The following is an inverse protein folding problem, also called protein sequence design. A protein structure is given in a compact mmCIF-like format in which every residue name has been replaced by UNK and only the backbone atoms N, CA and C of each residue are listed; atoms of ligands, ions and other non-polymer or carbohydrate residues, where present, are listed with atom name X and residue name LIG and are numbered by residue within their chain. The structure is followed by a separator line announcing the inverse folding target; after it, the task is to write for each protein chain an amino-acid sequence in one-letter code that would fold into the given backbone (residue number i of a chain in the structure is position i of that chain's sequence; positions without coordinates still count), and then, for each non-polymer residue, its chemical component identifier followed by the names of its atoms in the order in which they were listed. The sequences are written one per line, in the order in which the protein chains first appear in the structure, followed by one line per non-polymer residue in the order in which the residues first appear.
data_IF_924168674275
#
_entry.id   IF_924168674275
#
_cell.length_a   1.000
_cell.length_b   1.000
_cell.length_c   1.000
_cell.angle_alpha   90.00
_cell.angle_beta   90.00
_cell.angle_gamma   90.00
#
_symmetry.space_group_name_H-M   'P 1'
#
loop_
_entity.id
_entity.type
_entity.pdbx_description
1 polymer ?
#
# COMPACT_ATOMS: atom_id res chain seq x y z
N UNK A 1 65.41 35.70 25.15
CA UNK A 1 65.74 36.18 23.62
C UNK A 1 64.26 35.41 23.50
N UNK A 2 63.12 35.88 23.14
CA UNK A 2 61.68 35.43 22.85
C UNK A 2 61.42 34.26 21.74
N UNK A 3 60.60 33.88 21.82
CA UNK A 3 60.17 33.15 20.58
C UNK A 3 58.52 32.02 21.47
N UNK A 4 57.61 33.28 20.99
CA UNK A 4 56.44 32.70 20.91
C UNK A 4 55.64 32.07 20.07
N UNK A 5 55.41 30.53 20.19
CA UNK A 5 55.01 29.62 19.35
C UNK A 5 53.52 30.09 19.17
N UNK A 6 52.37 30.43 18.39
CA UNK A 6 50.83 30.40 17.90
C UNK A 6 50.74 29.21 17.77
N UNK A 7 49.72 28.51 18.97
CA UNK A 7 48.71 27.24 18.35
C UNK A 7 47.68 27.70 17.52
N UNK A 8 47.41 27.48 16.37
CA UNK A 8 46.47 27.61 15.64
C UNK A 8 45.59 26.74 15.79
N UNK A 9 44.66 26.69 16.57
CA UNK A 9 42.95 25.90 17.07
C UNK A 9 42.34 25.83 15.96
N UNK A 10 42.38 24.56 14.77
CA UNK A 10 41.22 24.36 14.35
C UNK A 10 39.67 23.57 14.78
N UNK A 11 38.66 24.77 14.23
CA UNK A 11 37.66 24.59 14.57
C UNK A 11 36.81 23.52 13.52
N UNK A 12 36.79 22.25 14.23
CA UNK A 12 35.91 20.87 13.25
C UNK A 12 34.34 21.86 13.48
N UNK A 13 34.32 22.15 12.81
CA UNK A 13 32.50 22.15 12.48
C UNK A 13 31.84 21.01 12.22
N UNK A 14 31.28 20.20 13.02
CA UNK A 14 30.22 19.15 13.15
C UNK A 14 28.64 19.79 12.28
N UNK A 15 29.57 19.70 10.67
CA UNK A 15 27.66 19.49 9.97
C UNK A 15 26.80 18.68 10.46
N UNK A 16 25.92 19.22 10.93
CA UNK A 16 25.07 18.40 11.31
C UNK A 16 23.87 17.95 10.21
N UNK A 17 23.99 16.55 9.73
CA UNK A 17 23.63 16.24 8.48
C UNK A 17 21.62 16.08 9.12
N UNK A 18 20.88 17.74 8.73
CA UNK A 18 19.28 17.79 9.01
C UNK A 18 18.50 16.98 7.85
N UNK A 19 17.99 15.97 8.52
CA UNK A 19 17.68 14.92 7.46
C UNK A 19 15.86 16.02 7.76
N UNK A 20 16.18 16.80 6.53
CA UNK A 20 14.84 17.35 6.54
C UNK A 20 13.39 16.44 6.49
N UNK A 21 12.81 15.97 7.42
CA UNK A 21 11.59 15.55 7.46
C UNK A 21 10.62 16.47 5.75
N UNK A 22 10.32 15.58 4.79
CA UNK A 22 9.14 16.59 3.76
C UNK A 22 7.93 16.96 4.65
N UNK A 23 7.46 17.74 4.65
CA UNK A 23 5.88 17.79 4.78
C UNK A 23 5.15 17.22 4.00
N UNK A 24 3.95 16.50 4.71
CA UNK A 24 2.53 16.03 4.04
C UNK A 24 2.08 16.77 2.58
N UNK A 25 2.55 17.91 2.70
CA UNK A 25 2.37 18.75 1.78
C UNK A 25 3.19 18.74 0.54
N UNK A 26 4.73 18.52 1.04
CA UNK A 26 5.58 18.10 -0.14
C UNK A 26 5.30 16.51 -0.56
N UNK A 27 5.04 15.95 0.40
CA UNK A 27 4.79 14.51 -0.40
C UNK A 27 3.55 14.60 -1.26
N UNK A 28 2.10 15.74 -1.07
CA UNK A 28 1.49 15.33 -2.21
C UNK A 28 1.77 15.53 -3.28
N UNK A 29 2.80 17.02 -3.89
CA UNK A 29 3.30 17.64 -4.98
C UNK A 29 3.61 16.34 -5.53
N UNK A 30 4.72 15.47 -5.27
CA UNK A 30 5.13 14.30 -5.56
C UNK A 30 4.54 13.12 -6.41
N UNK A 31 3.44 13.13 -6.14
CA UNK A 31 1.97 12.41 -6.62
C UNK A 31 1.70 12.77 -7.91
N UNK A 32 2.25 11.84 -9.03
CA UNK A 32 2.13 12.52 -10.69
C UNK A 32 1.12 11.06 -10.82
N UNK A 33 0.95 9.95 -10.30
CA UNK A 33 0.15 8.71 -11.39
C UNK A 33 -0.39 8.08 -9.85
N UNK A 34 -0.90 7.12 -10.39
CA UNK A 34 -1.59 6.59 -9.41
C UNK A 34 -0.81 5.23 -8.99
N UNK A 35 0.33 4.77 -9.78
CA UNK A 35 1.45 4.20 -9.04
C UNK A 35 2.38 4.62 -7.89
N UNK A 36 2.17 5.57 -7.84
CA UNK A 36 3.06 7.25 -7.00
C UNK A 36 1.76 6.61 -5.37
N UNK A 37 0.65 6.55 -5.39
CA UNK A 37 -0.37 6.30 -4.30
C UNK A 37 0.29 4.66 -3.14
N UNK A 38 0.88 5.20 -1.76
CA UNK A 38 1.29 4.34 -1.51
C UNK A 38 0.07 2.86 -0.95
N UNK A 39 -0.99 3.11 -0.97
CA UNK A 39 -2.10 2.13 -1.37
C UNK A 39 -2.32 1.33 -2.25
N UNK A 40 -1.70 1.98 -3.33
CA UNK A 40 -1.91 1.14 -4.87
C UNK A 40 -0.55 0.64 -4.61
N UNK A 41 0.55 0.44 -4.35
CA UNK A 41 1.71 0.51 -4.14
C UNK A 41 1.96 -1.30 -3.20
N UNK A 42 1.12 -0.91 -2.10
CA UNK A 42 0.96 -2.38 -1.08
C UNK A 42 -0.37 -3.05 -1.45
N UNK A 43 -1.10 -3.03 -2.13
CA UNK A 43 -2.68 -3.46 -2.97
C UNK A 43 -1.58 -4.61 -3.89
N UNK A 44 -0.70 -3.69 -4.22
CA UNK A 44 -0.26 -4.35 -6.08
C UNK A 44 0.40 -5.33 -5.53
N UNK A 45 1.68 -5.26 -4.38
CA UNK A 45 2.49 -6.10 -4.16
C UNK A 45 1.66 -7.26 -3.30
N UNK A 46 0.95 -7.36 -2.43
CA UNK A 46 0.04 -8.28 -1.48
C UNK A 46 -0.62 -9.14 -2.50
N UNK A 47 -1.09 -8.42 -3.44
CA UNK A 47 -1.80 -9.22 -4.71
C UNK A 47 -0.96 -9.99 -5.44
N UNK A 48 0.10 -9.82 -6.16
CA UNK A 48 1.36 -10.83 -6.59
C UNK A 48 1.71 -11.82 -5.13
N UNK A 49 1.95 -11.66 -4.17
CA UNK A 49 1.84 -12.57 -3.45
C UNK A 49 0.60 -13.96 -3.28
N UNK A 50 -0.43 -13.31 -3.40
CA UNK A 50 -1.78 -14.15 -3.31
C UNK A 50 -1.56 -14.39 -4.43
N UNK A 51 -1.41 -14.27 -5.67
CA UNK A 51 -1.62 -14.86 -7.20
C UNK A 51 -0.67 -16.01 -6.79
N UNK A 52 0.42 -16.07 -6.51
CA UNK A 52 1.80 -17.01 -6.45
C UNK A 52 1.13 -18.13 -5.23
N UNK A 53 0.29 -18.17 -4.46
CA UNK A 53 0.07 -18.89 -3.66
C UNK A 53 -0.86 -19.90 -4.16
N UNK A 54 -1.99 -18.39 -4.90
CA UNK A 54 -2.90 -19.44 -5.58
C UNK A 54 -2.95 -20.56 -5.96
N UNK A 55 -1.70 -20.09 -6.69
CA UNK A 55 -1.71 -21.44 -8.23
C UNK A 55 -1.21 -22.34 -7.52
N UNK A 56 -0.98 -22.58 -6.40
CA UNK A 56 -0.47 -24.04 -5.65
C UNK A 56 -1.56 -24.59 -4.76
N UNK A 57 -3.05 -23.84 -4.82
CA UNK A 57 -4.37 -24.66 -4.22
C UNK A 57 -4.62 -25.48 -4.87
N UNK A 58 -4.87 -27.14 -4.65
CA UNK A 58 -5.23 -28.19 -5.07
C UNK A 58 -6.53 -27.92 -6.76
N UNK A 59 -6.32 -28.57 -7.98
CA UNK A 59 -6.95 -28.36 -8.84
C UNK A 59 -8.01 -28.21 -8.85
N UNK A 60 -9.06 -28.76 -8.25
CA UNK A 60 -10.61 -28.43 -7.68
C UNK A 60 -10.66 -27.13 -7.25
N UNK A 61 -9.90 -26.41 -6.66
CA UNK A 61 -9.71 -24.67 -6.01
C UNK A 61 -9.64 -23.62 -7.18
N UNK A 62 -8.93 -24.05 -7.99
CA UNK A 62 -8.72 -22.92 -9.18
C UNK A 62 -9.43 -22.37 -9.70
N UNK A 63 -10.67 -22.92 -10.32
CA UNK A 63 -12.05 -22.00 -10.48
C UNK A 63 -12.91 -21.61 -9.41
N UNK A 64 -12.75 -22.12 -8.33
CA UNK A 64 -13.21 -21.28 -7.26
C UNK A 64 -12.67 -20.95 -6.14
N UNK A 65 -12.22 -20.68 -4.86
CA UNK A 65 -11.74 -20.37 -4.21
C UNK A 65 -10.31 -19.01 -4.73
N UNK A 66 -9.34 -19.84 -5.04
CA UNK A 66 -8.14 -19.40 -5.45
C UNK A 66 -8.85 -18.42 -6.72
N UNK A 67 -9.72 -18.27 -7.47
CA UNK A 67 -9.65 -17.50 -8.84
C UNK A 67 -10.50 -16.02 -8.19
N UNK A 68 -11.63 -16.57 -7.02
CA UNK A 68 -12.08 -15.15 -6.42
C UNK A 68 -10.93 -14.81 -5.56
N UNK A 69 -9.77 -14.97 -4.57
CA UNK A 69 -8.64 -14.27 -4.86
C UNK A 69 -8.35 -13.37 -5.52
N UNK A 70 -7.41 -13.98 -6.63
CA UNK A 70 -6.73 -13.67 -7.50
C UNK A 70 -7.77 -12.38 -8.15
N UNK A 71 -9.15 -12.44 -8.21
CA UNK A 71 -9.88 -11.51 -8.81
C UNK A 71 -10.15 -10.42 -7.64
N UNK A 72 -10.73 -10.79 -6.78
CA UNK A 72 -10.53 -9.36 -5.84
C UNK A 72 -9.26 -8.92 -5.23
N UNK A 73 -8.34 -9.33 -5.06
CA UNK A 73 -7.22 -8.72 -4.69
C UNK A 73 -6.65 -7.74 -6.07
N UNK A 74 -6.68 -8.29 -7.21
CA UNK A 74 -6.38 -7.34 -8.78
C UNK A 74 -7.58 -6.11 -8.73
N UNK A 75 -8.71 -6.31 -8.15
CA UNK A 75 -9.83 -5.14 -8.29
C UNK A 75 -9.24 -4.01 -7.46
N UNK A 76 -8.94 -3.85 -5.97
CA UNK A 76 -8.32 -3.14 -5.17
C UNK A 76 -7.55 -2.03 -6.35
N UNK A 77 -6.47 -2.62 -7.20
CA UNK A 77 -5.45 -2.14 -7.90
C UNK A 77 -6.06 -1.28 -9.09
N UNK A 78 -6.96 -2.03 -9.88
CA UNK A 78 -7.49 -1.80 -10.99
C UNK A 78 -8.99 -0.62 -10.91
N UNK A 79 -9.61 -0.93 -9.69
CA UNK A 79 -10.28 0.41 -9.01
C UNK A 79 -9.64 1.91 -8.90
N UNK A 80 -8.32 1.54 -8.12
CA UNK A 80 -7.29 2.50 -7.72
C UNK A 80 -7.34 3.49 -8.80
N UNK A 81 -6.87 2.86 -10.19
CA UNK A 81 -6.00 3.27 -11.49
C UNK A 81 -7.09 4.49 -12.15
N UNK A 82 -8.30 3.44 -12.17
CA UNK A 82 -9.79 4.42 -12.64
C UNK A 82 -10.07 4.77 -12.36
N UNK A 83 -10.01 5.04 -10.97
CA UNK A 83 -10.47 6.28 -9.90
C UNK A 83 -9.99 7.73 -10.09
N UNK A 84 -8.34 6.90 -9.88
CA UNK A 84 -7.36 8.47 -10.30
C UNK A 84 -7.86 8.76 -11.55
N UNK A 85 -7.52 8.16 -12.74
CA UNK A 85 -7.55 8.52 -13.69
C UNK A 85 -9.12 10.27 -13.57
N UNK A 86 -10.15 10.03 -13.06
CA UNK A 86 -11.10 10.34 -13.36
C UNK A 86 -11.03 11.64 -12.49
N UNK A 87 -10.37 11.75 -11.33
CA UNK A 87 -10.35 12.50 -10.15
C UNK A 87 -10.07 14.21 -10.22
N UNK A 88 -9.32 14.29 -11.79
CA UNK A 88 -9.36 15.56 -12.15
C UNK A 88 -10.88 16.01 -12.88
N UNK A 89 -11.74 15.25 -13.31
CA UNK A 89 -12.48 15.43 -13.73
C UNK A 89 -14.12 15.65 -13.08
N UNK A 90 -14.08 14.54 -11.81
CA UNK A 90 -14.69 14.61 -10.74
C UNK A 90 -14.49 13.83 -9.74
N UNK A 91 -14.14 14.58 -8.13
CA UNK A 91 -14.31 14.03 -6.77
C UNK A 91 -15.09 12.87 -6.65
N UNK A 92 -16.27 13.05 -6.70
CA UNK A 92 -17.40 12.11 -6.48
C UNK A 92 -17.36 10.81 -7.36
N UNK A 93 -16.94 10.80 -8.63
CA UNK A 93 -16.37 9.45 -9.32
C UNK A 93 -15.37 8.55 -8.79
N UNK A 94 -13.72 10.11 -8.49
CA UNK A 94 -12.90 9.39 -7.72
C UNK A 94 -13.28 8.48 -6.54
N UNK A 95 -14.26 8.79 -5.55
CA UNK A 95 -14.61 8.70 -4.09
C UNK A 95 -14.96 7.25 -4.25
N UNK A 96 -16.45 6.92 -5.32
CA UNK A 96 -17.54 5.77 -5.99
C UNK A 96 -16.06 4.76 -6.32
N UNK A 97 -15.17 4.74 -7.40
CA UNK A 97 -14.60 3.73 -7.17
C UNK A 97 -13.39 3.67 -5.93
N UNK A 98 -13.14 4.81 -4.98
CA UNK A 98 -12.71 4.35 -3.56
C UNK A 98 -13.22 3.28 -2.97
N UNK A 99 -14.83 3.82 -3.02
CA UNK A 99 -15.42 2.67 -2.29
C UNK A 99 -15.81 0.97 -2.88
N UNK A 100 -15.14 1.15 -4.17
CA UNK A 100 -15.53 -0.38 -4.99
C UNK A 100 -13.89 -0.87 -3.95
N UNK A 101 -12.94 -0.25 -4.66
CA UNK A 101 -11.75 -0.92 -3.99
C UNK A 101 -11.55 -1.35 -2.62
N UNK A 102 -12.29 -0.39 -1.53
CA UNK A 102 -12.83 -1.11 -0.14
C UNK A 102 -13.55 -1.92 0.04
N UNK A 103 -14.56 -2.11 -0.53
CA UNK A 103 -15.37 -3.38 -0.67
C UNK A 103 -14.93 -4.64 -1.29
N UNK A 104 -13.89 -4.38 -2.23
CA UNK A 104 -12.74 -5.45 -3.00
C UNK A 104 -11.67 -6.12 -1.76
N UNK A 105 -11.40 -5.10 -0.59
CA UNK A 105 -10.66 -4.88 0.24
C UNK A 105 -11.23 -6.06 1.18
N UNK A 106 -12.52 -5.70 1.63
CA UNK A 106 -12.96 -5.93 2.64
C UNK A 106 -13.39 -7.96 1.57
N UNK A 107 -13.72 -7.72 1.07
CA UNK A 107 -14.11 -9.09 0.34
C UNK A 107 -12.39 -10.28 0.41
N UNK A 108 -11.81 -9.35 0.04
CA UNK A 108 -10.36 -10.23 0.37
C UNK A 108 -10.29 -11.40 1.73
N UNK A 109 -10.60 -9.91 2.93
CA UNK A 109 -10.61 -10.83 3.95
C UNK A 109 -11.53 -12.20 4.11
N UNK A 110 -12.85 -11.92 4.10
CA UNK A 110 -13.86 -12.95 3.73
C UNK A 110 -13.00 -14.41 3.08
N UNK A 111 -12.87 -14.09 1.61
CA UNK A 111 -11.89 -15.19 0.79
C UNK A 111 -10.95 -16.16 1.65
N UNK A 112 -9.49 -14.76 2.40
CA UNK A 112 -8.31 -15.17 3.14
C UNK A 112 -9.26 -16.29 4.39
N UNK A 113 -10.44 -15.77 5.26
CA UNK A 113 -10.66 -16.78 6.33
C UNK A 113 -11.16 -18.21 5.53
N UNK A 114 -11.80 -18.43 4.73
CA UNK A 114 -12.42 -19.22 3.71
C UNK A 114 -10.85 -20.19 3.34
N UNK A 115 -10.18 -19.97 3.09
CA UNK A 115 -8.37 -20.66 2.97
C UNK A 115 -8.29 -20.58 3.62
N UNK A 116 -8.08 -19.87 5.52
CA UNK A 116 -7.90 -20.80 6.20
C UNK A 116 -8.60 -21.80 7.05
N UNK A 117 -9.75 -21.87 7.03
CA UNK A 117 -10.83 -22.89 7.70
C UNK A 117 -10.89 -23.74 6.62
N UNK A 118 -10.75 -23.81 5.36
CA UNK A 118 -10.16 -24.89 4.89
C UNK A 118 -8.91 -25.36 4.40
N UNK A 119 -8.06 -25.02 5.41
CA UNK A 119 -6.46 -25.54 4.93
C UNK A 119 -6.09 -24.93 3.91
N UNK A 120 -6.09 -24.14 3.38
CA UNK A 120 -5.75 -23.79 1.73
C UNK A 120 -3.96 -22.95 2.20
N UNK A 121 -4.28 -22.14 3.24
CA UNK A 121 -2.97 -21.87 3.91
C UNK A 121 -3.01 -21.78 5.21
N UNK A 122 -1.43 -21.52 5.73
CA UNK A 122 -1.30 -21.45 7.19
C UNK A 122 -1.74 -20.18 7.91
N UNK A 123 -1.93 -20.31 9.39
CA UNK A 123 -2.40 -19.60 10.47
C UNK A 123 -1.48 -18.33 10.05
N UNK A 124 -0.46 -18.25 9.91
CA UNK A 124 1.16 -17.29 9.81
C UNK A 124 0.53 -16.59 8.63
N UNK A 125 0.42 -16.88 7.41
CA UNK A 125 -0.05 -16.12 5.80
C UNK A 125 -1.69 -15.84 6.42
N UNK A 126 -2.45 -16.44 6.83
CA UNK A 126 -3.58 -15.93 7.02
C UNK A 126 -3.39 -14.50 7.97
N UNK A 127 -2.89 -14.75 9.19
CA UNK A 127 -2.81 -13.22 9.80
C UNK A 127 -2.14 -12.00 9.04
N UNK A 128 -0.97 -12.57 8.31
CA UNK A 128 -0.68 -11.59 8.20
C UNK A 128 -0.62 -10.47 6.66
N UNK A 129 -1.57 -11.60 5.90
CA UNK A 129 -1.93 -10.70 4.90
C UNK A 129 -3.57 -10.10 5.42
N UNK A 130 -4.29 -10.90 6.26
CA UNK A 130 -5.73 -10.39 6.78
C UNK A 130 -5.66 -8.69 7.56
N UNK A 131 -4.38 -9.04 7.93
CA UNK A 131 -3.79 -7.83 8.55
C UNK A 131 -3.08 -6.78 7.74
N UNK A 132 -2.69 -6.98 6.22
CA UNK A 132 -2.82 -5.79 5.44
C UNK A 132 -3.75 -5.65 4.67
N UNK A 133 -5.20 -6.47 4.16
CA UNK A 133 -6.30 -6.16 3.89
C UNK A 133 -6.27 -4.81 5.08
N UNK A 134 -6.63 -5.32 6.05
CA UNK A 134 -7.10 -4.08 7.41
C UNK A 134 -6.48 -2.69 6.83
N UNK A 135 -5.37 -2.53 6.43
CA UNK A 135 -4.46 -1.64 6.66
C UNK A 135 -5.05 -0.74 5.47
N UNK A 136 -5.10 -1.38 4.41
CA UNK A 136 -5.29 -1.11 3.34
C UNK A 136 -6.84 -0.73 3.57
N UNK A 137 -7.83 -1.29 3.58
CA UNK A 137 -9.62 -0.52 3.86
C UNK A 137 -9.17 0.81 4.63
N UNK A 138 -8.45 0.59 5.68
CA UNK A 138 -7.99 1.93 6.49
C UNK A 138 -7.62 3.27 5.61
N UNK A 139 -6.67 2.71 4.80
CA UNK A 139 -5.73 3.60 4.20
C UNK A 139 -6.69 4.03 2.47
N UNK A 140 -7.45 3.57 2.51
CA UNK A 140 -8.82 3.57 1.32
C UNK A 140 -9.88 4.42 2.15
N UNK A 141 -10.07 4.31 3.24
CA UNK A 141 -10.59 5.13 3.85
C UNK A 141 -10.83 6.38 4.60
N UNK A 142 -9.38 6.45 4.62
CA UNK A 142 -8.82 7.80 4.79
C UNK A 142 -8.68 8.54 3.69
N UNK A 143 -8.14 7.99 2.52
CA UNK A 143 -8.49 8.67 1.10
C UNK A 143 -9.97 9.29 0.76
N UNK A 144 -10.99 8.44 0.94
CA UNK A 144 -12.13 9.19 0.85
C UNK A 144 -12.53 10.30 1.43
N UNK A 145 -11.80 10.17 2.93
CA UNK A 145 -12.57 11.70 3.80
C UNK A 145 -12.12 12.26 3.30
N UNK A 146 -10.64 12.40 3.09
CA UNK A 146 -9.71 13.73 2.80
C UNK A 146 -9.76 14.48 1.60
N UNK A 147 -9.86 13.35 0.37
CA UNK A 147 -10.12 13.68 -0.97
C UNK A 147 -11.32 15.13 -1.30
N UNK A 148 -11.09 16.31 -1.69
CA UNK A 148 -11.79 17.08 -1.58
C UNK A 148 -11.78 17.58 -3.16
#
# INVERSE_FOLDING_TARGET
MNLRRKCNGAKHSTEATGIRRQSTEDRRQMISSFEDLEVFQRAYRVSLEIHQVSLKFPKKEQYGLADQLRRASKSICANLAEGYGKQHHSTAEFKRYLVMALGSSDEMRVWLRYCLDLSLIAEEEWGRWSSEYKELSKMLQGMYRSWK
#
